data_IF_629149653553
#
_entry.id   IF_629149653553
#
_cell.length_a   1.000
_cell.length_b   1.000
_cell.length_c   1.000
_cell.angle_alpha   90.00
_cell.angle_beta   90.00
_cell.angle_gamma   90.00
#
_symmetry.space_group_name_H-M   'P 1'
#
loop_
_entity.id
_entity.type
_entity.pdbx_description
1 polymer ?
#
# COMPACT_ATOMS: atom_id res chain seq x y z
N UNK A 1 -17.19 17.05 -48.92
CA UNK A 1 -18.26 17.75 -49.13
C UNK A 1 -18.80 18.49 -47.84
N UNK A 2 -18.92 20.04 -47.82
CA UNK A 2 -19.76 21.11 -47.18
C UNK A 2 -21.02 21.01 -47.44
N UNK A 3 -22.06 21.57 -47.13
CA UNK A 3 -21.98 22.73 -45.54
C UNK A 3 -23.04 22.91 -45.11
N UNK A 4 -23.22 23.74 -44.09
CA UNK A 4 -24.62 24.52 -43.54
C UNK A 4 -24.82 24.89 -42.14
N UNK A 5 -24.45 25.65 -41.00
CA UNK A 5 -24.96 27.51 -41.14
C UNK A 5 -26.44 27.01 -40.25
N UNK A 6 -26.49 27.92 -39.19
CA UNK A 6 -27.36 29.03 -39.45
C UNK A 6 -27.31 29.28 -37.74
N UNK A 7 -26.88 30.39 -37.17
CA UNK A 7 -27.29 31.30 -36.61
C UNK A 7 -28.31 31.70 -36.37
N UNK A 8 -28.45 32.72 -34.79
CA UNK A 8 -29.17 33.86 -34.20
C UNK A 8 -30.64 33.73 -34.11
N UNK A 9 -30.87 34.68 -32.74
CA UNK A 9 -31.41 36.06 -32.62
C UNK A 9 -31.57 36.26 -31.47
N UNK A 10 -31.33 37.35 -30.98
CA UNK A 10 -31.78 38.50 -29.75
C UNK A 10 -32.98 38.65 -29.92
N UNK A 11 -33.93 38.88 -28.36
CA UNK A 11 -33.75 40.27 -28.36
C UNK A 11 -34.61 40.39 -26.67
N UNK A 12 -33.84 41.58 -26.18
CA UNK A 12 -34.38 42.26 -24.94
C UNK A 12 -35.75 42.69 -25.27
N UNK A 13 -36.34 42.67 -23.89
CA UNK A 13 -37.21 43.66 -23.89
C UNK A 13 -36.95 44.10 -22.23
N UNK A 14 -37.16 45.63 -21.74
CA UNK A 14 -37.33 46.06 -20.32
C UNK A 14 -38.70 45.85 -19.72
N UNK A 15 -38.35 46.08 -18.55
CA UNK A 15 -39.24 47.08 -17.24
C UNK A 15 -40.57 46.98 -17.40
N UNK A 16 -41.47 47.49 -16.76
CA UNK A 16 -40.96 47.00 -14.66
C UNK A 16 -42.53 47.58 -14.26
N UNK A 17 -43.32 46.48 -13.17
CA UNK A 17 -43.86 47.07 -12.51
C UNK A 17 -43.86 46.50 -10.87
N UNK A 18 -43.84 47.73 -10.10
CA UNK A 18 -44.39 47.24 -8.79
C UNK A 18 -44.91 46.57 -8.28
N UNK A 19 -44.25 45.93 -6.72
CA UNK A 19 -45.62 45.70 -5.59
C UNK A 19 -44.81 45.15 -4.37
N UNK A 20 -44.98 45.67 -3.64
CA UNK A 20 -45.67 45.46 -2.67
C UNK A 20 -44.65 44.71 -1.57
N UNK A 21 -44.10 44.77 -1.27
CA UNK A 21 -43.26 44.01 0.00
C UNK A 21 -44.81 43.66 1.50
N UNK A 22 -44.84 42.20 1.67
CA UNK A 22 -44.88 41.14 2.43
C UNK A 22 -44.57 41.07 3.13
N UNK A 23 -43.77 41.00 4.38
CA UNK A 23 -42.90 40.71 5.55
C UNK A 23 -43.43 39.45 6.22
N UNK A 24 -43.17 38.68 5.59
CA UNK A 24 -43.97 37.16 6.45
C UNK A 24 -43.06 36.67 7.23
N UNK A 25 -42.76 36.68 8.53
CA UNK A 25 -42.08 35.75 9.39
C UNK A 25 -42.41 34.68 9.48
N UNK A 26 -41.49 34.07 8.98
CA UNK A 26 -41.63 32.55 8.88
C UNK A 26 -40.40 32.33 10.34
N UNK A 27 -41.31 32.18 11.23
CA UNK A 27 -40.07 31.41 12.22
C UNK A 27 -39.81 30.26 12.05
N UNK A 28 -38.67 30.24 12.20
CA UNK A 28 -37.98 28.90 12.12
C UNK A 28 -38.59 28.16 13.02
N UNK A 29 -38.76 26.91 13.44
CA UNK A 29 -38.82 26.14 14.78
C UNK A 29 -37.38 26.10 15.14
N UNK A 30 -37.41 26.51 16.28
CA UNK A 30 -36.29 26.56 17.60
C UNK A 30 -36.50 24.90 17.29
N UNK A 31 -35.81 23.79 17.31
CA UNK A 31 -35.50 22.82 17.54
C UNK A 31 -34.99 22.73 18.85
N UNK A 32 -35.71 22.68 19.96
CA UNK A 32 -35.64 22.72 20.92
C UNK A 32 -34.99 21.33 21.50
N UNK A 33 -33.62 21.14 21.57
CA UNK A 33 -32.81 20.26 21.69
C UNK A 33 -33.82 19.72 23.16
N UNK A 34 -34.35 18.29 23.49
CA UNK A 34 -35.05 17.92 24.68
C UNK A 34 -33.55 17.58 25.53
N UNK A 35 -33.57 18.55 26.70
CA UNK A 35 -32.29 18.20 27.51
C UNK A 35 -32.58 16.81 27.71
N UNK A 36 -32.36 15.86 28.04
CA UNK A 36 -31.98 14.97 28.59
C UNK A 36 -31.15 14.84 30.09
N UNK A 37 -32.51 16.04 30.94
CA UNK A 37 -31.65 16.32 32.16
C UNK A 37 -32.65 15.41 33.53
N UNK A 38 -31.83 14.80 33.91
CA UNK A 38 -32.39 14.32 35.51
C UNK A 38 -32.22 15.27 36.32
N UNK A 39 -33.33 15.96 37.08
CA UNK A 39 -33.48 16.73 38.09
C UNK A 39 -33.15 16.09 40.04
N UNK A 40 -32.23 16.11 40.48
CA UNK A 40 -31.92 15.71 41.65
C UNK A 40 -31.21 16.13 42.73
N UNK A 41 -31.52 16.06 43.94
CA UNK A 41 -30.85 16.87 44.99
C UNK A 41 -29.55 15.99 45.26
N UNK A 42 -28.53 16.68 45.75
CA UNK A 42 -27.55 16.08 46.39
C UNK A 42 -27.53 14.48 46.97
N UNK A 43 -28.72 15.05 48.47
CA UNK A 43 -28.92 13.61 48.90
C UNK A 43 -29.78 12.52 48.35
N UNK A 44 -30.55 12.77 47.34
CA UNK A 44 -31.16 11.83 46.75
C UNK A 44 -30.05 10.95 46.02
N UNK A 45 -28.88 11.78 45.19
CA UNK A 45 -27.74 10.88 44.31
C UNK A 45 -26.83 10.28 45.38
N UNK A 46 -26.88 10.36 46.50
CA UNK A 46 -26.13 9.47 47.46
C UNK A 46 -27.03 8.28 48.17
N UNK A 47 -28.79 8.89 47.84
CA UNK A 47 -29.20 7.45 48.76
C UNK A 47 -29.18 6.92 47.23
N UNK A 48 -29.04 7.09 46.15
CA UNK A 48 -29.57 6.05 45.19
C UNK A 48 -27.63 5.27 44.66
N UNK A 49 -26.55 5.97 45.35
CA UNK A 49 -25.67 5.41 45.05
C UNK A 49 -24.91 6.04 44.08
N UNK A 50 -25.53 6.81 43.62
CA UNK A 50 -24.30 7.64 42.38
C UNK A 50 -23.14 8.26 43.27
N UNK A 51 -21.99 7.74 42.13
CA UNK A 51 -20.40 8.11 42.51
C UNK A 51 -20.18 9.21 40.84
N UNK A 52 -19.66 9.65 41.12
CA UNK A 52 -18.73 10.62 40.00
C UNK A 52 -17.22 10.50 40.36
N UNK A 53 -16.39 10.83 38.85
CA UNK A 53 -15.32 10.49 38.94
C UNK A 53 -15.06 11.69 37.96
N UNK A 54 -13.85 12.45 37.86
CA UNK A 54 -13.00 13.43 36.77
C UNK A 54 -13.01 12.53 35.85
N UNK A 55 -13.03 13.00 34.54
CA UNK A 55 -12.48 12.11 33.20
C UNK A 55 -11.29 12.56 33.05
N UNK A 56 -9.93 11.76 32.95
CA UNK A 56 -9.12 12.08 32.63
C UNK A 56 -8.50 12.60 31.55
N UNK A 57 -7.91 13.28 31.31
CA UNK A 57 -7.58 13.89 29.58
C UNK A 57 -6.65 12.45 29.16
N UNK A 58 -7.07 11.52 28.48
CA UNK A 58 -6.22 10.61 27.58
C UNK A 58 -5.00 11.55 26.78
N UNK A 59 -3.96 11.40 26.86
CA UNK A 59 -3.42 11.21 25.81
C UNK A 59 -2.69 10.20 25.27
N UNK A 60 -3.53 9.33 25.34
CA UNK A 60 -3.52 8.05 24.53
C UNK A 60 -4.62 8.21 23.45
N UNK A 61 -4.35 8.42 22.35
CA UNK A 61 -4.80 8.48 21.19
C UNK A 61 -4.35 6.83 20.50
N UNK A 62 -4.21 5.73 21.35
CA UNK A 62 -4.28 5.10 20.68
C UNK A 62 -4.78 3.41 21.01
N UNK A 63 -5.05 2.58 19.95
CA UNK A 63 -5.83 1.64 20.39
C UNK A 63 -5.25 0.40 21.45
N UNK A 64 -6.08 -0.74 21.94
CA UNK A 64 -5.44 -1.78 22.17
C UNK A 64 -4.36 -2.25 21.28
N UNK A 65 -3.69 -3.14 21.97
CA UNK A 65 -2.71 -4.16 20.80
C UNK A 65 -3.87 -4.97 20.53
N UNK A 66 -3.35 -5.09 18.91
CA UNK A 66 -3.98 -5.41 17.35
C UNK A 66 -3.00 -7.09 17.51
N UNK A 67 -3.12 -8.03 17.26
CA UNK A 67 -1.77 -8.79 16.68
C UNK A 67 -2.02 -7.96 14.78
N UNK A 68 -0.26 -8.44 14.82
CA UNK A 68 -0.50 -8.03 13.08
C UNK A 68 1.06 -8.93 12.52
N UNK A 69 0.52 -9.26 11.33
CA UNK A 69 1.36 -10.04 10.77
C UNK A 69 2.43 -8.99 9.72
N UNK A 70 3.86 -9.32 10.03
CA UNK A 70 4.87 -8.58 9.20
C UNK A 70 5.21 -9.49 7.99
N UNK A 71 4.71 -8.66 7.15
CA UNK A 71 5.01 -8.79 5.65
C UNK A 71 5.97 -8.24 4.90
N UNK A 72 6.24 -9.00 3.45
CA UNK A 72 7.69 -8.11 2.63
C UNK A 72 6.25 -7.23 1.71
N UNK A 73 6.24 -6.10 1.24
CA UNK A 73 5.97 -5.43 0.64
C UNK A 73 5.67 -5.80 -0.95
N UNK A 74 4.58 -6.05 -1.76
CA UNK A 74 4.70 -6.79 -3.01
C UNK A 74 5.42 -6.22 -3.58
N UNK A 75 5.79 -4.96 -4.29
CA UNK A 75 6.29 -3.83 -5.10
C UNK A 75 7.75 -4.16 -4.43
N UNK A 76 8.17 -4.92 -3.46
CA UNK A 76 9.66 -5.06 -2.49
C UNK A 76 10.03 -6.25 -3.25
N UNK A 77 9.45 -7.12 -4.11
CA UNK A 77 9.61 -8.63 -3.82
C UNK A 77 9.38 -9.18 -5.46
N UNK A 78 11.07 -9.40 -6.08
CA UNK A 78 11.34 -10.49 -7.21
C UNK A 78 11.44 -11.59 -7.51
N UNK A 79 10.74 -11.96 -8.21
CA UNK A 79 11.57 -13.54 -8.81
C UNK A 79 12.76 -13.64 -10.05
N UNK A 80 13.79 -13.71 -9.69
CA UNK A 80 14.81 -14.10 -10.55
C UNK A 80 14.44 -15.48 -11.12
N UNK A 81 14.43 -15.40 -11.97
CA UNK A 81 13.92 -16.65 -12.96
C UNK A 81 14.66 -17.01 -14.35
N UNK A 82 14.82 -18.46 -14.65
CA UNK A 82 16.33 -18.53 -15.62
C UNK A 82 15.48 -18.08 -17.06
N UNK A 83 17.10 -17.43 -17.48
CA UNK A 83 16.15 -16.56 -18.85
C UNK A 83 16.39 -17.87 -19.95
N UNK A 84 16.89 -18.92 -19.64
CA UNK A 84 16.97 -20.29 -21.10
C UNK A 84 17.16 -21.32 -20.21
N UNK A 85 16.09 -22.81 -21.04
CA UNK A 85 16.63 -23.49 -20.38
C UNK A 85 17.64 -24.36 -20.18
N UNK A 86 17.82 -24.94 -18.96
CA UNK A 86 19.22 -25.89 -18.90
C UNK A 86 19.06 -26.58 -17.50
N UNK A 87 20.36 -26.58 -17.06
CA UNK A 87 20.63 -27.34 -15.57
C UNK A 87 21.45 -26.34 -14.61
N UNK A 88 21.08 -26.47 -13.43
CA UNK A 88 21.58 -25.65 -12.63
C UNK A 88 23.27 -26.12 -11.86
N UNK A 89 24.04 -25.73 -12.29
CA UNK A 89 25.44 -26.04 -12.43
C UNK A 89 25.81 -25.79 -10.48
N UNK A 90 25.33 -24.73 -10.32
CA UNK A 90 26.04 -23.98 -8.59
C UNK A 90 24.88 -23.31 -8.45
N UNK A 91 25.05 -22.65 -6.76
CA UNK A 91 23.93 -21.98 -6.55
C UNK A 91 25.38 -21.12 -5.71
N UNK A 92 25.60 -19.50 -5.79
CA UNK A 92 26.35 -18.91 -5.47
C UNK A 92 26.18 -18.21 -3.99
N UNK A 93 24.70 -18.47 -3.58
CA UNK A 93 24.32 -17.34 -2.49
C UNK A 93 23.03 -18.82 -1.42
N UNK A 94 23.09 -17.77 -0.74
CA UNK A 94 22.48 -18.64 0.46
C UNK A 94 21.02 -18.16 1.03
N UNK A 95 19.81 -18.86 1.63
CA UNK A 95 18.98 -17.96 2.24
C UNK A 95 18.96 -17.39 3.10
N UNK A 96 18.63 -15.50 3.13
CA UNK A 96 19.11 -14.30 4.51
C UNK A 96 20.30 -14.04 3.92
N UNK A 97 21.02 -14.36 2.60
CA UNK A 97 22.34 -13.35 2.41
C UNK A 97 21.91 -12.02 1.81
N UNK A 98 22.43 -11.13 1.75
CA UNK A 98 22.24 -9.45 1.47
C UNK A 98 23.14 -9.94 -0.20
N UNK A 99 22.57 -9.36 -1.12
CA UNK A 99 22.96 -9.54 -2.45
C UNK A 99 23.07 -8.07 -3.38
N UNK A 100 23.87 -8.06 -3.97
CA UNK A 100 24.12 -5.92 -4.59
C UNK A 100 23.88 -6.77 -5.85
N UNK A 101 23.32 -5.45 -6.82
CA UNK A 101 23.33 -5.72 -8.19
C UNK A 101 24.17 -6.22 -8.96
N UNK A 102 23.83 -7.24 -9.59
CA UNK A 102 24.59 -7.85 -11.13
C UNK A 102 25.97 -9.18 -10.03
N UNK A 103 25.43 -8.86 -8.81
CA UNK A 103 26.26 -10.36 -7.89
C UNK A 103 25.15 -11.59 -8.52
N UNK A 104 26.45 -12.47 -8.95
CA UNK A 104 25.95 -13.87 -9.20
C UNK A 104 25.44 -14.60 -8.38
N UNK A 105 24.07 -15.31 -8.59
CA UNK A 105 23.17 -15.94 -7.77
C UNK A 105 23.15 -17.42 -7.82
N UNK A 106 23.10 -17.80 -9.36
CA UNK A 106 22.61 -19.24 -10.19
C UNK A 106 23.60 -19.11 -11.23
N UNK A 107 24.15 -20.32 -11.35
CA UNK A 107 25.31 -20.87 -12.67
C UNK A 107 24.50 -21.67 -13.47
N UNK A 108 23.91 -21.78 -14.61
CA UNK A 108 22.81 -22.29 -15.16
C UNK A 108 24.19 -23.28 -16.34
N UNK A 109 24.06 -24.48 -16.92
CA UNK A 109 24.21 -24.77 -17.53
C UNK A 109 23.48 -25.13 -18.91
N UNK A 110 23.55 -25.06 -20.15
CA UNK A 110 22.50 -24.45 -20.58
C UNK A 110 22.92 -24.73 -22.64
N UNK A 111 22.77 -26.05 -23.32
CA UNK A 111 22.57 -26.01 -24.75
C UNK A 111 22.08 -24.96 -25.38
N UNK A 112 20.73 -24.56 -24.80
CA UNK A 112 20.50 -22.77 -25.58
C UNK A 112 20.63 -22.30 -25.53
N UNK A 113 21.55 -22.09 -24.56
CA UNK A 113 22.86 -20.54 -24.65
C UNK A 113 23.71 -21.06 -25.48
N UNK A 114 24.75 -22.31 -25.60
CA UNK A 114 25.36 -22.27 -26.69
C UNK A 114 24.70 -22.18 -28.47
N UNK A 115 23.52 -22.87 -28.62
CA UNK A 115 23.24 -22.17 -30.05
C UNK A 115 22.82 -20.46 -30.04
N UNK A 116 22.13 -20.09 -28.70
CA UNK A 116 22.29 -18.52 -29.12
C UNK A 116 23.57 -17.78 -29.64
N UNK A 117 24.79 -18.01 -28.82
CA UNK A 117 26.18 -17.67 -28.94
C UNK A 117 26.48 -18.17 -30.76
N UNK A 118 26.55 -19.46 -30.85
CA UNK A 118 26.91 -19.85 -32.24
C UNK A 118 26.04 -19.29 -33.21
N UNK A 119 24.56 -18.52 -33.00
CA UNK A 119 23.60 -18.24 -33.97
C UNK A 119 24.50 -16.54 -34.43
N UNK A 120 24.70 -15.89 -33.27
CA UNK A 120 25.24 -14.38 -33.32
C UNK A 120 26.49 -15.00 -33.68
N UNK A 121 27.40 -15.63 -33.59
CA UNK A 121 28.65 -15.73 -34.49
C UNK A 121 28.46 -15.98 -35.53
N UNK A 122 27.77 -16.37 -36.08
CA UNK A 122 27.03 -16.76 -37.64
C UNK A 122 26.80 -15.75 -38.42
N UNK A 123 25.63 -14.96 -37.59
CA UNK A 123 25.36 -13.48 -38.05
C UNK A 123 26.30 -12.58 -38.04
N UNK A 124 27.42 -12.46 -37.01
CA UNK A 124 28.29 -11.36 -37.18
C UNK A 124 28.77 -11.76 -38.38
N UNK A 125 29.47 -13.09 -38.62
CA UNK A 125 30.52 -13.11 -39.71
C UNK A 125 29.87 -12.99 -40.89
N UNK A 126 28.86 -13.09 -40.70
CA UNK A 126 27.95 -12.90 -42.59
C UNK A 126 28.04 -11.49 -42.59
N UNK A 127 27.87 -10.49 -41.67
CA UNK A 127 27.54 -8.98 -41.47
C UNK A 127 29.02 -9.03 -42.04
N UNK A 128 30.41 -9.20 -41.13
CA UNK A 128 31.87 -8.96 -41.39
C UNK A 128 32.06 -9.06 -43.12
N UNK A 129 31.62 -10.17 -43.95
CA UNK A 129 32.02 -10.57 -45.07
C UNK A 129 30.65 -9.46 -46.18
N UNK A 130 29.72 -9.54 -45.69
CA UNK A 130 28.77 -8.41 -46.49
C UNK A 130 29.40 -6.74 -46.60
N UNK A 131 29.52 -6.36 -45.44
CA UNK A 131 30.53 -5.00 -45.12
C UNK A 131 31.97 -4.99 -46.47
N UNK A 132 32.69 -6.22 -45.63
CA UNK A 132 33.65 -5.75 -46.76
C UNK A 132 33.41 -5.91 -48.50
N UNK A 133 32.05 -6.73 -48.81
CA UNK A 133 31.68 -6.91 -50.15
C UNK A 133 31.13 -5.95 -50.69
N UNK A 134 30.56 -4.68 -49.36
CA UNK A 134 30.01 -3.37 -49.73
C UNK A 134 31.11 -2.54 -50.46
N UNK A 135 31.77 -2.39 -49.13
CA UNK A 135 33.47 -1.44 -49.49
C UNK A 135 33.92 -1.50 -50.79
N UNK A 136 34.08 -2.71 -50.83
CA UNK A 136 34.95 -3.51 -52.57
C UNK A 136 33.84 -3.35 -53.34
N UNK A 137 32.92 -2.88 -53.21
CA UNK A 137 32.19 -2.66 -55.11
C UNK A 137 31.57 -1.06 -54.65
N UNK A 138 31.68 -0.41 -53.66
CA UNK A 138 31.17 0.64 -53.46
C UNK A 138 33.22 1.53 -54.15
N UNK A 139 34.05 1.01 -53.49
CA UNK A 139 35.77 1.64 -54.30
C UNK A 139 35.45 1.11 -56.15
N UNK A 140 35.00 -0.34 -56.39
CA UNK A 140 35.11 -0.32 -57.44
C UNK A 140 33.95 0.85 -58.90
N UNK A 141 32.70 0.72 -58.14
CA UNK A 141 31.99 1.85 -58.50
C UNK A 141 32.24 2.98 -58.79
N UNK A 142 32.87 3.36 -57.88
CA UNK A 142 33.67 5.03 -57.88
C UNK A 142 34.65 5.20 -59.04
N UNK A 143 35.36 3.67 -59.26
CA UNK A 143 35.84 3.50 -60.03
C UNK A 143 35.49 3.28 -61.71
N UNK A 144 34.33 3.41 -62.00
CA UNK A 144 33.46 2.89 -63.34
C UNK A 144 33.55 1.56 -63.56
N UNK A 145 34.44 0.64 -62.51
CA UNK A 145 34.00 -0.99 -63.02
C UNK A 145 32.97 -1.55 -63.11
N UNK A 146 32.03 -1.64 -61.96
CA UNK A 146 30.91 -2.01 -61.73
C UNK A 146 29.61 -1.30 -62.23
N UNK A 147 28.65 -1.89 -62.74
CA UNK A 147 27.20 -1.03 -62.48
C UNK A 147 26.14 -0.85 -61.25
N UNK A 148 25.80 0.31 -60.90
CA UNK A 148 24.80 0.78 -59.81
C UNK A 148 24.56 -0.28 -59.33
N UNK A 149 23.75 -1.10 -60.07
CA UNK A 149 22.89 -2.21 -59.39
C UNK A 149 23.78 -3.10 -58.83
N UNK A 150 25.11 -3.68 -59.18
CA UNK A 150 25.77 -4.20 -58.21
C UNK A 150 26.35 -3.58 -56.88
N UNK A 151 26.38 -2.19 -56.91
CA UNK A 151 26.15 -1.36 -55.55
C UNK A 151 24.99 -1.47 -54.64
N UNK A 152 24.20 -1.19 -55.57
CA UNK A 152 22.55 -1.47 -54.86
C UNK A 152 22.63 -3.13 -53.96
N UNK A 153 23.09 -3.89 -54.61
CA UNK A 153 22.74 -5.20 -54.28
C UNK A 153 23.37 -5.52 -52.74
N UNK A 154 24.87 -5.14 -52.96
CA UNK A 154 25.79 -5.53 -51.87
C UNK A 154 25.52 -4.22 -51.06
N UNK A 155 24.86 -2.59 -50.90
CA UNK A 155 24.15 -2.24 -50.05
C UNK A 155 23.32 -2.85 -49.09
N UNK A 156 22.29 -3.58 -50.03
CA UNK A 156 20.89 -4.39 -49.50
C UNK A 156 21.32 -5.61 -48.57
N UNK A 157 22.29 -6.31 -48.78
CA UNK A 157 22.74 -7.21 -48.48
C UNK A 157 23.52 -7.09 -47.14
N UNK A 158 24.36 -6.15 -47.18
CA UNK A 158 25.03 -5.27 -45.96
C UNK A 158 23.69 -5.20 -44.51
N UNK A 159 22.96 -3.97 -45.32
CA UNK A 159 21.62 -3.92 -44.45
C UNK A 159 21.19 -5.40 -43.94
N UNK A 160 20.74 -5.91 -44.68
CA UNK A 160 20.42 -7.49 -44.47
C UNK A 160 21.05 -7.85 -43.31
N UNK A 161 22.14 -8.42 -43.63
CA UNK A 161 23.60 -8.78 -42.33
C UNK A 161 23.45 -7.93 -40.89
N UNK A 162 23.38 -6.76 -40.96
CA UNK A 162 23.62 -5.63 -39.95
C UNK A 162 21.99 -5.92 -39.03
N UNK A 163 21.15 -6.15 -39.59
CA UNK A 163 19.70 -6.48 -39.30
C UNK A 163 19.78 -7.74 -38.39
N UNK A 164 19.98 -9.04 -38.99
CA UNK A 164 20.66 -10.07 -38.57
C UNK A 164 21.38 -9.76 -37.27
N UNK A 165 22.53 -9.33 -36.93
CA UNK A 165 23.39 -9.53 -36.05
C UNK A 165 23.18 -8.79 -34.61
N UNK A 166 22.16 -7.58 -35.47
CA UNK A 166 21.13 -7.07 -34.42
C UNK A 166 20.01 -7.47 -33.45
N UNK A 167 19.26 -8.22 -34.29
CA UNK A 167 18.50 -9.27 -33.96
C UNK A 167 19.20 -10.41 -32.56
N UNK A 168 20.32 -11.03 -32.98
CA UNK A 168 20.75 -12.40 -32.60
C UNK A 168 21.86 -11.53 -31.21
N UNK A 169 22.19 -10.77 -31.13
CA UNK A 169 22.65 -9.63 -30.21
C UNK A 169 21.50 -9.06 -29.16
N UNK A 170 20.45 -8.86 -29.69
CA UNK A 170 19.10 -8.28 -28.73
C UNK A 170 18.96 -10.01 -28.03
N UNK A 171 19.28 -10.98 -29.04
CA UNK A 171 18.63 -12.07 -28.02
C UNK A 171 19.79 -12.67 -27.14
N UNK A 172 20.73 -12.59 -27.06
CA UNK A 172 21.76 -12.75 -26.04
C UNK A 172 21.89 -11.84 -25.15
N UNK A 173 21.42 -10.38 -25.30
CA UNK A 173 21.08 -9.58 -23.98
C UNK A 173 20.12 -10.50 -23.48
N UNK A 174 18.95 -10.74 -23.77
CA UNK A 174 17.32 -11.13 -23.23
C UNK A 174 18.27 -12.21 -22.69
N UNK A 175 18.98 -13.42 -22.93
CA UNK A 175 19.38 -14.59 -21.85
C UNK A 175 20.71 -13.48 -20.95
N UNK A 176 20.61 -12.25 -20.41
CA UNK A 176 21.05 -11.77 -19.69
C UNK A 176 22.62 -11.57 -19.63
N UNK A 177 23.06 -11.53 -20.97
CA UNK A 177 24.56 -11.63 -21.27
C UNK A 177 24.95 -10.13 -21.58
N UNK A 178 25.64 -9.23 -20.90
CA UNK A 178 26.11 -7.92 -20.95
C UNK A 178 26.97 -7.53 -22.52
N UNK A 179 26.40 -6.26 -22.39
CA UNK A 179 26.94 -5.74 -23.92
C UNK A 179 28.75 -5.78 -24.21
N UNK A 180 29.47 -5.62 -23.07
CA UNK A 180 30.90 -6.30 -22.96
C UNK A 180 31.12 -7.79 -23.05
N UNK A 181 30.27 -8.57 -22.54
CA UNK A 181 30.62 -10.02 -22.64
C UNK A 181 29.99 -10.24 -24.26
N UNK A 182 29.30 -10.03 -24.87
CA UNK A 182 28.52 -10.03 -26.14
C UNK A 182 29.81 -9.63 -26.98
N UNK A 183 30.43 -8.57 -27.03
CA UNK A 183 31.57 -7.65 -27.70
C UNK A 183 32.87 -8.75 -27.85
N UNK A 184 33.05 -9.54 -26.71
CA UNK A 184 33.83 -10.76 -26.44
C UNK A 184 33.68 -11.64 -27.21
N UNK A 185 32.89 -12.32 -27.89
CA UNK A 185 32.22 -13.20 -28.43
C UNK A 185 32.55 -13.00 -30.27
N UNK A 186 33.88 -12.96 -30.55
CA UNK A 186 34.47 -12.74 -31.80
C UNK A 186 34.73 -14.48 -32.58
N UNK A 187 34.90 -15.02 -31.75
CA UNK A 187 35.44 -16.60 -32.49
C UNK A 187 34.66 -18.01 -31.42
N UNK A 188 34.27 -19.17 -31.94
CA UNK A 188 34.10 -20.27 -31.69
C UNK A 188 34.83 -20.28 -29.81
N UNK A 189 35.88 -20.40 -30.13
CA UNK A 189 36.69 -20.70 -28.36
C UNK A 189 36.49 -19.64 -27.51
N UNK A 190 35.61 -18.68 -28.12
CA UNK A 190 34.60 -17.97 -26.70
C UNK A 190 33.29 -18.51 -26.28
N UNK A 191 32.97 -19.27 -27.13
CA UNK A 191 31.57 -19.82 -26.77
C UNK A 191 31.79 -20.36 -25.17
N UNK A 192 30.71 -20.50 -24.07
CA UNK A 192 30.61 -20.97 -22.97
C UNK A 192 29.61 -21.74 -22.83
N UNK A 193 28.98 -22.78 -22.19
CA UNK A 193 28.07 -23.97 -21.46
C UNK A 193 27.22 -22.89 -20.75
N UNK A 194 28.14 -22.24 -19.99
CA UNK A 194 27.77 -21.78 -18.41
C UNK A 194 27.28 -19.97 -18.60
N UNK A 195 26.10 -20.22 -18.23
CA UNK A 195 25.00 -19.02 -17.67
C UNK A 195 25.04 -18.46 -16.26
N UNK A 196 25.48 -17.18 -16.24
CA UNK A 196 25.53 -16.23 -14.72
C UNK A 196 24.55 -15.45 -15.01
N UNK A 197 23.38 -16.04 -13.83
CA UNK A 197 22.11 -15.48 -13.77
C UNK A 197 22.55 -14.69 -12.10
N UNK A 198 22.19 -13.08 -12.26
CA UNK A 198 22.73 -12.07 -11.42
C UNK A 198 21.85 -11.28 -10.92
N UNK A 199 22.08 -10.97 -10.13
CA UNK A 199 20.86 -10.01 -8.87
C UNK A 199 20.18 -8.82 -9.86
N UNK A 200 18.99 -8.49 -9.85
CA UNK A 200 18.65 -7.24 -10.72
C UNK A 200 19.26 -6.18 -10.14
N UNK A 201 19.35 -5.89 -8.77
CA UNK A 201 19.53 -5.04 -7.86
C UNK A 201 19.68 -5.14 -6.58
N UNK A 202 19.96 -4.41 -5.62
CA UNK A 202 20.20 -4.50 -4.15
C UNK A 202 19.23 -4.98 -3.58
N UNK A 203 19.10 -6.38 -2.65
CA UNK A 203 18.13 -7.04 -1.97
C UNK A 203 18.57 -7.81 -1.24
N UNK A 204 17.89 -8.72 -0.38
CA UNK A 204 18.06 -9.55 0.09
C UNK A 204 17.02 -11.13 -0.29
N UNK A 205 17.67 -12.21 -0.20
CA UNK A 205 17.60 -13.39 -0.75
C UNK A 205 16.42 -14.24 0.25
N UNK A 206 15.42 -14.10 -0.09
CA UNK A 206 14.32 -14.88 0.77
C UNK A 206 13.94 -16.21 0.31
N UNK A 207 14.25 -16.61 -0.61
CA UNK A 207 13.85 -18.20 -1.34
C UNK A 207 14.54 -18.72 -2.21
N UNK A 208 15.23 -19.27 -2.08
CA UNK A 208 16.11 -20.72 -3.22
C UNK A 208 14.82 -21.70 -3.53
N UNK A 209 14.63 -21.59 -4.89
CA UNK A 209 13.69 -22.08 -5.36
C UNK A 209 13.92 -23.80 -6.25
N UNK A 210 15.35 -23.77 -6.49
CA UNK A 210 15.72 -24.58 -7.15
C UNK A 210 16.97 -25.37 -6.24
N UNK A 211 17.74 -26.45 -6.69
CA UNK A 211 18.70 -27.03 -5.99
C UNK A 211 19.88 -27.68 -7.57
N UNK A 212 21.12 -27.44 -7.19
CA UNK A 212 22.03 -27.95 -7.97
C UNK A 212 21.93 -29.46 -8.16
N UNK A 213 21.99 -29.26 -9.74
CA UNK A 213 21.80 -30.72 -10.51
C UNK A 213 20.54 -30.74 -11.33
N UNK A 214 19.32 -29.91 -10.38
CA UNK A 214 18.03 -29.74 -10.83
C UNK A 214 17.81 -28.74 -12.37
N UNK A 215 17.38 -29.68 -13.67
CA UNK A 215 16.78 -28.68 -14.41
C UNK A 215 15.90 -28.22 -14.76
N UNK A 216 15.77 -26.92 -15.56
CA UNK A 216 15.00 -25.81 -15.33
C UNK A 216 14.41 -25.41 -16.82
N UNK A 217 13.24 -25.33 -16.72
CA UNK A 217 12.63 -24.81 -17.98
C UNK A 217 12.87 -22.81 -18.27
N UNK A 218 13.16 -22.17 -19.58
CA UNK A 218 12.78 -21.19 -19.59
C UNK A 218 11.63 -20.29 -18.51
N UNK A 219 12.09 -19.36 -18.00
CA UNK A 219 11.37 -18.67 -16.61
C UNK A 219 11.21 -19.17 -15.72
N UNK A 220 11.27 -20.16 -15.73
CA UNK A 220 11.39 -21.05 -14.55
C UNK A 220 11.97 -20.15 -12.95
N UNK A 221 10.82 -20.24 -11.98
CA UNK A 221 11.97 -19.50 -10.88
C UNK A 221 12.72 -20.18 -10.35
N UNK A 222 14.33 -19.05 -10.34
CA UNK A 222 15.18 -19.54 -9.53
C UNK A 222 15.32 -18.89 -8.43
N UNK A 223 15.00 -17.54 -7.58
CA UNK A 223 15.24 -17.33 -6.40
C UNK A 223 14.69 -15.78 -6.11
N UNK A 224 13.68 -15.77 -5.14
CA UNK A 224 13.19 -14.78 -4.15
C UNK A 224 14.10 -14.03 -3.60
N UNK A 225 13.80 -12.57 -4.65
CA UNK A 225 14.82 -11.93 -3.85
C UNK A 225 13.92 -10.82 -2.88
N UNK A 226 13.82 -10.18 -1.98
CA UNK A 226 13.36 -8.87 -1.37
C UNK A 226 14.53 -7.60 -1.04
N UNK A 227 13.57 -6.61 -0.82
CA UNK A 227 14.30 -5.18 -0.31
C UNK A 227 13.21 -5.55 1.17
N UNK A 228 14.34 -5.15 2.13
CA UNK A 228 13.70 -5.50 3.71
C UNK A 228 14.11 -3.96 4.20
N UNK A 229 14.22 -3.02 3.71
CA UNK A 229 14.07 -1.52 3.96
C UNK A 229 12.87 -1.25 4.84
N UNK A 230 11.46 -1.77 4.06
CA UNK A 230 10.36 -1.24 4.91
C UNK A 230 9.74 -2.33 4.92
N UNK A 231 8.99 -2.91 5.81
CA UNK A 231 8.02 -3.89 5.82
C UNK A 231 6.76 -3.55 5.93
N UNK A 232 5.44 -4.14 5.75
CA UNK A 232 4.45 -3.97 6.03
C UNK A 232 3.63 -4.96 7.37
N UNK A 233 2.93 -4.08 8.21
CA UNK A 233 2.06 -4.88 9.52
C UNK A 233 0.78 -4.84 8.93
N UNK A 234 0.62 -5.89 8.94
CA UNK A 234 -1.01 -6.18 8.13
C UNK A 234 -1.88 -6.79 9.82
N UNK A 235 -2.95 -6.15 9.61
CA UNK A 235 -3.96 -5.81 11.45
C UNK A 235 -4.84 -6.17 10.95
N UNK A 236 -4.66 -7.26 11.54
CA UNK A 236 -6.65 -7.30 11.24
C UNK A 236 -7.90 -6.90 12.50
N UNK A 237 -8.24 -5.66 12.05
CA UNK A 237 -9.29 -5.07 13.24
C UNK A 237 -11.18 -5.05 13.04
N UNK A 238 -11.36 -5.34 14.22
CA UNK A 238 -12.84 -5.57 14.11
C UNK A 238 -13.41 -4.15 13.38
N UNK A 239 -14.26 -4.46 12.89
CA UNK A 239 -15.26 -3.78 11.72
C UNK A 239 -15.88 -2.60 12.25
N UNK A 240 -16.34 -2.82 13.93
CA UNK A 240 -16.73 -1.88 15.04
C UNK A 240 -15.67 -0.73 15.46
N UNK A 241 -14.48 -1.30 15.55
CA UNK A 241 -12.92 -0.44 15.60
C UNK A 241 -12.19 0.23 14.60
N UNK A 242 -12.75 -0.20 13.55
CA UNK A 242 -12.41 0.55 12.46
C UNK A 242 -12.34 2.01 12.11
N UNK A 243 -13.81 2.46 12.70
CA UNK A 243 -14.11 3.83 12.22
C UNK A 243 -13.05 4.92 12.17
N UNK A 244 -12.83 5.16 13.61
CA UNK A 244 -11.65 5.83 14.09
C UNK A 244 -10.23 5.72 13.13
N UNK A 245 -9.69 4.92 12.66
CA UNK A 245 -8.34 4.38 12.14
C UNK A 245 -8.79 5.13 10.51
N UNK A 246 -7.53 5.57 10.06
CA UNK A 246 -7.25 6.70 9.14
C UNK A 246 -6.17 6.53 8.60
N UNK A 247 -6.11 6.44 6.80
CA UNK A 247 -4.86 6.45 6.50
C UNK A 247 -3.82 7.62 6.83
N UNK A 248 -2.36 7.62 7.19
CA UNK A 248 -1.64 8.30 7.86
C UNK A 248 -1.45 7.93 9.33
N UNK A 249 -2.55 7.45 9.90
CA UNK A 249 -2.32 7.07 11.65
C UNK A 249 -1.30 6.76 11.90
N UNK A 250 -0.18 6.79 12.83
CA UNK A 250 0.94 6.49 13.43
C UNK A 250 0.67 5.11 13.97
N UNK A 251 1.46 4.46 13.60
CA UNK A 251 1.37 2.96 14.20
C UNK A 251 3.09 2.76 15.07
N UNK A 252 2.79 1.97 15.94
CA UNK A 252 3.48 1.56 16.82
C UNK A 252 4.14 0.12 17.32
N UNK A 253 4.82 -0.53 17.05
CA UNK A 253 4.87 -2.09 17.35
C UNK A 253 5.95 -2.06 18.66
N UNK A 254 5.25 -3.16 19.53
CA UNK A 254 5.60 -3.43 20.74
C UNK A 254 7.01 -3.93 20.53
N UNK A 255 7.88 -3.19 21.74
CA UNK A 255 9.35 -3.80 21.42
C UNK A 255 10.46 -2.84 20.27
N UNK A 256 9.47 -2.05 19.03
CA UNK A 256 10.31 -1.39 18.11
C UNK A 256 10.12 -0.09 18.46
N UNK A 257 11.31 0.91 17.83
CA UNK A 257 11.20 2.15 18.64
C UNK A 257 10.66 2.79 17.58
N UNK A 258 10.82 2.58 16.02
CA UNK A 258 10.42 3.04 14.44
C UNK A 258 9.11 3.17 14.57
N UNK A 259 8.50 4.40 14.41
CA UNK A 259 6.80 4.20 14.15
C UNK A 259 6.55 3.86 12.62
N UNK A 260 5.24 3.64 11.93
CA UNK A 260 4.93 3.28 11.45
C UNK A 260 4.09 4.21 10.73
N UNK A 261 3.39 3.96 9.58
CA UNK A 261 2.16 4.78 9.33
C UNK A 261 1.14 4.18 8.87
N UNK A 262 -0.09 4.10 8.92
CA UNK A 262 -1.14 3.48 8.07
C UNK A 262 -1.32 4.08 6.37
N UNK A 263 -1.10 3.45 6.05
CA UNK A 263 -1.11 3.23 4.03
C UNK A 263 -2.16 2.76 3.68
N UNK A 264 -2.84 1.83 3.81
CA UNK A 264 -4.23 1.43 3.64
C UNK A 264 -5.44 0.60 4.72
N UNK A 265 -6.74 1.12 4.93
CA UNK A 265 -7.97 0.29 5.59
C UNK A 265 -8.61 -0.03 4.33
N UNK A 266 -8.45 -1.24 4.54
CA UNK A 266 -9.81 -2.24 3.07
C UNK A 266 -10.72 -1.56 3.14
N UNK A 267 -11.43 -1.56 2.23
CA UNK A 267 -13.08 -1.01 1.82
C UNK A 267 -13.86 -2.31 2.34
N UNK A 268 -13.34 -3.81 2.40
CA UNK A 268 -14.02 -5.00 2.51
C UNK A 268 -13.92 -5.22 3.58
N UNK A 269 -14.37 -6.45 4.30
CA UNK A 269 -14.67 -7.26 5.38
C UNK A 269 -14.57 -9.09 5.15
N UNK A 270 -13.23 -9.77 5.99
CA UNK A 270 -12.96 -10.97 5.95
C UNK A 270 -14.47 -11.39 6.57
N UNK A 271 -14.95 -12.15 5.74
CA UNK A 271 -16.45 -13.01 6.51
C UNK A 271 -16.28 -13.87 7.49
N UNK A 272 -14.83 -14.41 7.36
CA UNK A 272 -14.92 -15.69 8.76
C UNK A 272 -14.39 -15.05 9.56
N UNK A 273 -13.82 -14.08 9.70
CA UNK A 273 -13.26 -13.40 11.13
C UNK A 273 -14.19 -11.90 11.19
N UNK A 274 -15.01 -11.63 10.37
CA UNK A 274 -15.31 -10.48 10.58
C UNK A 274 -14.23 -9.40 11.15
N UNK A 275 -13.39 -8.91 9.96
CA UNK A 275 -12.17 -8.22 10.43
C UNK A 275 -12.09 -7.68 9.40
N UNK A 276 -11.97 -5.82 9.59
CA UNK A 276 -10.93 -5.16 8.08
C UNK A 276 -9.80 -5.22 8.56
N UNK A 277 -8.76 -5.63 7.29
CA UNK A 277 -7.20 -5.54 6.81
C UNK A 277 -6.88 -4.34 7.29
N UNK A 278 -6.46 -3.68 8.01
CA UNK A 278 -5.27 -2.33 8.08
C UNK A 278 -3.75 -2.54 7.95
N UNK A 279 -3.86 -2.07 6.71
CA UNK A 279 -1.92 -2.34 6.38
C UNK A 279 -1.16 -0.74 6.65
N UNK A 280 -0.09 -0.87 7.55
CA UNK A 280 0.78 0.38 7.97
C UNK A 280 2.58 0.09 7.16
N UNK A 281 2.74 0.61 6.49
CA UNK A 281 4.72 0.91 6.30
C UNK A 281 5.36 0.77 7.37
N UNK A 282 6.05 0.06 8.08
CA UNK A 282 7.19 -0.09 8.47
C UNK A 282 8.34 0.46 8.49
N UNK A 283 9.36 1.50 8.46
CA UNK A 283 10.67 1.59 8.35
C UNK A 283 11.33 0.42 9.20
N UNK A 284 12.28 -0.02 8.27
CA UNK A 284 13.24 -1.28 8.91
C UNK A 284 14.51 -1.45 9.19
N UNK A 285 14.74 -1.16 10.52
CA UNK A 285 16.26 -1.04 10.69
C UNK A 285 16.68 -2.45 10.99
N UNK A 286 16.37 -3.32 10.81
CA UNK A 286 16.88 -4.82 10.50
C UNK A 286 16.33 -5.50 12.14
N UNK A 287 15.86 -5.34 12.83
CA UNK A 287 15.12 -5.73 13.87
C UNK A 287 14.05 -6.61 13.40
N UNK A 288 13.09 -6.22 12.65
CA UNK A 288 11.72 -6.51 12.11
C UNK A 288 11.57 -7.36 10.83
N UNK A 289 11.14 -9.02 11.10
CA UNK A 289 11.28 -9.78 10.45
C UNK A 289 10.73 -10.40 9.75
N UNK A 290 10.36 -10.57 8.08
CA UNK A 290 8.57 -11.09 7.70
C UNK A 290 8.29 -12.26 8.36
N UNK A 291 7.11 -12.60 8.10
CA UNK A 291 6.77 -13.68 8.71
C UNK A 291 6.31 -14.05 10.40
N UNK A 292 7.02 -12.81 11.18
CA UNK A 292 7.09 -12.66 12.42
C UNK A 292 5.41 -12.15 12.82
N UNK A 293 4.81 -12.30 13.80
CA UNK A 293 3.99 -11.58 14.90
C UNK A 293 4.01 -10.78 15.70
N UNK A 294 3.53 -9.73 15.71
CA UNK A 294 3.99 -8.22 16.64
C UNK A 294 2.51 -8.01 16.93
N UNK A 295 2.73 -7.04 18.28
CA UNK A 295 1.37 -6.49 18.72
C UNK A 295 1.61 -4.96 18.40
N UNK A 296 0.60 -4.62 17.72
CA UNK A 296 0.36 -3.05 17.24
C UNK A 296 -0.39 -2.51 17.87
N UNK A 297 0.08 -1.27 18.14
CA UNK A 297 -0.70 0.37 18.20
C UNK A 297 -1.05 1.24 17.55
N UNK A 298 -2.39 1.61 17.21
CA UNK A 298 -2.68 2.46 16.10
C UNK A 298 -2.84 3.67 16.89
N UNK A 299 -2.21 4.71 16.86
CA UNK A 299 -2.70 6.21 17.38
C UNK A 299 -3.88 7.27 16.24
N UNK A 300 -4.93 7.21 16.67
CA UNK A 300 -6.26 7.97 16.41
C UNK A 300 -5.33 9.39 15.74
N UNK A 301 -5.69 10.00 14.34
CA UNK A 301 -5.86 11.10 14.29
C UNK A 301 -7.00 12.22 15.07
N UNK A 302 -6.21 12.47 15.92
CA UNK A 302 -7.28 12.88 16.99
C UNK A 302 -7.92 14.48 16.48
N UNK A 303 -9.22 14.84 15.90
CA UNK A 303 -9.46 15.43 14.66
C UNK A 303 -9.85 16.95 15.69
N UNK A 304 -9.03 17.16 16.28
CA UNK A 304 -9.06 18.41 17.29
C UNK A 304 -9.80 17.86 18.73
N UNK A 305 -10.83 17.22 19.05
CA UNK A 305 -11.64 16.80 19.43
C UNK A 305 -10.68 16.03 20.81
N UNK A 306 -10.81 16.56 22.04
CA UNK A 306 -10.25 15.81 23.78
C UNK A 306 -10.92 14.65 23.95
N UNK A 307 -9.75 13.34 23.77
CA UNK A 307 -10.30 12.60 24.27
C UNK A 307 -10.06 12.04 25.45
N UNK A 308 -11.10 11.61 26.65
CA UNK A 308 -11.45 11.05 27.84
C UNK A 308 -11.53 9.91 28.10
N UNK A 309 -10.52 9.37 29.05
CA UNK A 309 -10.14 8.46 29.83
C UNK A 309 -11.64 8.26 30.96
N UNK A 310 -12.66 7.21 30.65
CA UNK A 310 -13.06 7.26 31.73
C UNK A 310 -13.81 5.60 32.31
N UNK A 311 -13.94 5.37 33.73
CA UNK A 311 -14.55 3.97 33.93
C UNK A 311 -15.59 3.31 33.24
N UNK A 312 -15.82 2.18 32.69
CA UNK A 312 -16.76 1.04 31.58
C UNK A 312 -18.05 1.24 32.28
N UNK A 313 -17.77 0.90 33.56
CA UNK A 313 -19.01 1.83 34.50
C UNK A 313 -19.62 2.35 33.99
N UNK A 314 -19.32 3.98 33.66
CA UNK A 314 -19.94 5.16 33.04
C UNK A 314 -20.75 5.09 31.80
N UNK A 315 -20.31 4.01 30.90
CA UNK A 315 -20.76 4.07 29.60
C UNK A 315 -22.30 3.87 29.74
N UNK A 316 -23.31 4.54 29.01
CA UNK A 316 -24.49 4.52 29.13
C UNK A 316 -24.90 4.17 27.11
N UNK A 317 -25.35 2.72 27.14
CA UNK A 317 -25.84 2.66 25.67
C UNK A 317 -27.37 2.63 25.73
N UNK A 318 -27.73 3.34 24.67
CA UNK A 318 -29.28 3.79 24.23
C UNK A 318 -29.24 3.72 22.81
N UNK A 319 -29.88 2.10 22.25
CA UNK A 319 -29.68 1.66 20.76
C UNK A 319 -28.14 1.64 20.55
N UNK A 320 -28.00 2.39 19.02
CA UNK A 320 -26.71 2.47 18.56
C UNK A 320 -25.73 3.57 19.17
N UNK A 321 -26.39 4.49 20.10
CA UNK A 321 -25.10 5.21 20.49
C UNK A 321 -24.90 5.46 21.87
N UNK A 322 -23.76 5.61 22.13
CA UNK A 322 -23.07 5.87 23.67
C UNK A 322 -23.39 7.21 24.01
N UNK A 323 -23.30 6.97 25.42
CA UNK A 323 -23.56 8.29 26.03
C UNK A 323 -23.15 7.84 28.01
N UNK A 324 -22.89 9.47 28.53
CA UNK A 324 -22.71 9.33 30.07
C UNK A 324 -23.26 10.66 30.42
N UNK A 325 -23.54 9.93 32.10
CA UNK A 325 -24.11 11.21 32.84
C UNK A 325 -23.30 12.08 33.46
N UNK A 326 -23.03 13.11 33.03
CA UNK A 326 -22.43 14.60 33.66
C UNK A 326 -23.49 15.53 34.78
N UNK A 327 -22.78 15.42 35.45
CA UNK A 327 -23.30 16.35 36.83
C UNK A 327 -23.90 17.63 36.44
N UNK A 328 -24.57 18.04 37.07
CA UNK A 328 -24.72 19.69 36.22
C UNK A 328 -25.54 20.27 37.33
N UNK A 329 -25.28 21.65 37.32
CA UNK A 329 -26.26 21.95 38.77
C UNK A 329 -27.81 21.93 39.12
N UNK A 330 -28.05 21.05 40.16
CA UNK A 330 -29.90 20.23 40.19
C UNK A 330 -29.71 19.11 40.06
N UNK A 331 -28.60 18.56 39.18
CA UNK A 331 -28.88 17.03 39.04
C UNK A 331 -28.00 16.24 37.58
N UNK A 332 -28.20 15.26 36.87
CA UNK A 332 -27.53 14.65 35.84
C UNK A 332 -28.02 15.16 34.09
N UNK A 333 -26.86 15.74 33.56
CA UNK A 333 -27.30 15.23 32.14
C UNK A 333 -26.54 14.68 31.21
N UNK A 334 -27.20 13.78 30.65
CA UNK A 334 -26.86 12.97 29.39
C UNK A 334 -26.40 13.56 28.38
N UNK A 335 -24.37 13.03 28.23
CA UNK A 335 -24.04 13.62 27.01
C UNK A 335 -23.64 12.75 26.18
N UNK A 336 -24.01 12.55 24.84
CA UNK A 336 -23.83 12.12 23.89
C UNK A 336 -22.03 11.90 23.84
N UNK A 337 -21.77 10.57 23.41
CA UNK A 337 -19.80 10.40 23.49
C UNK A 337 -19.86 8.96 22.22
N UNK A 338 -18.83 9.37 21.22
CA UNK A 338 -18.40 8.55 20.19
C UNK A 338 -16.97 7.62 21.37
N UNK A 339 -16.96 6.35 21.40
CA UNK A 339 -16.12 5.13 21.78
C UNK A 339 -15.41 5.28 20.34
N UNK A 340 -13.78 5.45 21.20
CA UNK A 340 -12.74 5.60 20.24
C UNK A 340 -12.15 4.27 20.72
N UNK A 341 -11.82 4.21 22.20
CA UNK A 341 -11.15 2.68 22.46
C UNK A 341 -12.00 2.04 23.77
N UNK A 342 -11.71 0.82 24.13
CA UNK A 342 -12.76 0.18 24.81
C UNK A 342 -11.75 -0.91 25.93
N UNK A 343 -10.67 -1.20 27.13
CA UNK A 343 -10.43 -2.02 27.51
C UNK A 343 -11.38 -2.53 28.94
N UNK A 344 -10.55 -3.36 29.33
CA UNK A 344 -11.66 -4.60 30.53
C UNK A 344 -12.11 -3.25 31.67
N UNK A 345 -11.47 -2.29 31.92
CA UNK A 345 -11.85 -1.25 33.25
C UNK A 345 -12.49 -0.24 32.77
N UNK A 346 -11.70 0.24 31.15
CA UNK A 346 -11.59 1.68 31.32
C UNK A 346 -11.87 1.86 29.51
N UNK A 347 -12.86 3.32 29.44
CA UNK A 347 -13.28 3.09 27.77
C UNK A 347 -12.40 4.95 27.33
N UNK A 348 -11.72 4.93 26.49
CA UNK A 348 -11.87 6.27 25.73
C UNK A 348 -12.82 6.90 24.62
N UNK A 349 -13.19 7.49 25.05
CA UNK A 349 -14.54 8.49 24.86
C UNK A 349 -13.65 9.74 24.08
N UNK A 350 -14.70 10.33 23.07
CA UNK A 350 -14.42 11.85 22.69
C UNK A 350 -15.61 12.33 22.72
N UNK A 351 -16.00 13.97 23.06
CA UNK A 351 -17.22 14.43 23.00
C UNK A 351 -17.27 15.64 23.93
N UNK A 352 -18.28 16.29 24.24
CA UNK A 352 -18.29 17.38 25.06
C UNK A 352 -18.38 17.68 26.22
N UNK A 353 -17.48 17.12 26.53
CA UNK A 353 -16.16 16.40 27.89
C UNK A 353 -15.59 17.57 28.57
N UNK A 354 -15.29 17.70 29.64
CA UNK A 354 -13.90 18.55 29.91
C UNK A 354 -13.87 17.84 31.45
N UNK A 355 -12.11 18.23 31.46
CA UNK A 355 -11.57 17.63 32.64
C UNK A 355 -12.04 18.48 34.07
N UNK A 356 -12.87 19.34 34.39
CA UNK A 356 -13.62 19.82 34.84
C UNK A 356 -15.31 18.84 35.23
N UNK A 357 -16.03 18.27 34.05
CA UNK A 357 -16.86 17.42 34.65
C UNK A 357 -16.91 16.57 35.66
N UNK A 358 -17.81 16.61 36.24
CA UNK A 358 -18.20 14.77 36.66
C UNK A 358 -18.71 13.92 36.23
N UNK A 359 -18.36 12.74 35.91
CA UNK A 359 -19.31 11.81 35.21
C UNK A 359 -19.40 10.76 36.39
N UNK A 360 -21.02 10.02 36.57
CA UNK A 360 -21.50 9.51 36.98
C UNK A 360 -20.48 8.09 36.42
N UNK A 361 -20.43 7.37 38.14
CA UNK A 361 -19.52 5.86 37.60
C UNK A 361 -20.44 4.33 38.29
N UNK A 362 -21.29 4.93 38.80
CA UNK A 362 -22.30 4.27 39.89
C UNK A 362 -23.63 4.66 40.15
N UNK A 363 -24.65 3.76 40.31
CA UNK A 363 -26.52 4.51 39.84
C UNK A 363 -26.59 4.45 38.47
N UNK A 364 -26.26 4.66 37.67
CA UNK A 364 -26.82 4.84 36.19
C UNK A 364 -27.99 3.96 35.95
N UNK A 365 -28.10 3.12 36.51
CA UNK A 365 -29.33 2.53 36.37
C UNK A 365 -30.68 3.22 36.93
N UNK A 366 -30.28 3.56 37.80
CA UNK A 366 -31.38 4.48 38.84
C UNK A 366 -31.92 5.83 37.72
N UNK A 367 -30.81 6.34 37.66
CA UNK A 367 -30.42 7.80 36.35
C UNK A 367 -31.02 7.24 35.81
N UNK A 368 -30.82 6.12 35.09
CA UNK A 368 -31.79 5.92 33.46
C UNK A 368 -33.04 6.06 33.73
N UNK A 369 -33.72 4.61 34.74
CA UNK A 369 -34.68 4.77 35.28
C UNK A 369 -35.79 6.02 35.57
N UNK A 370 -35.25 7.05 35.99
CA UNK A 370 -35.79 8.62 35.99
C UNK A 370 -36.04 9.05 34.83
N UNK A 371 -35.06 9.44 34.49
CA UNK A 371 -35.07 9.70 33.06
C UNK A 371 -35.97 9.08 32.02
N UNK A 372 -36.05 8.27 31.88
CA UNK A 372 -37.04 6.82 31.33
C UNK A 372 -38.45 7.27 31.76
N UNK A 373 -38.91 7.55 33.14
CA UNK A 373 -40.26 7.90 33.44
C UNK A 373 -40.62 9.46 33.14
N UNK A 374 -39.60 10.27 33.28
CA UNK A 374 -39.87 11.96 32.99
C UNK A 374 -40.45 11.84 31.02
N UNK A 375 -40.12 10.82 30.56
CA UNK A 375 -40.27 10.29 28.71
C UNK A 375 -41.37 9.86 28.89
N UNK A 376 -42.19 9.37 29.72
CA UNK A 376 -43.59 8.41 29.74
C UNK A 376 -44.33 9.24 30.06
N UNK A 377 -44.60 10.45 30.10
CA UNK A 377 -45.93 11.51 30.93
C UNK A 377 -45.88 12.13 29.96
N UNK A 378 -46.63 11.85 28.63
CA UNK A 378 -47.59 12.72 28.04
C UNK A 378 -48.37 11.40 26.98
#
# INVERSE_FOLDING_TARGET
>A
MHPRRASSCLRSWHSPARTILALAFIGLPSVSMAEDEVKLSPAQAQTLGVRVVHPVSSRTDQTLPYPAQIVIPTPQMWVVSAPVAGMVASLSVARGDRVNSGQPLVTLESPSFVSLQRDYLHAFAQDVLATQQLKRNTDLFEGKVVPQRVLETSQAEARQASVAVAERRQMLRLSGLSDAAISRLTSETAITTTLSVAAPQSATVVEIVVSPGQRVEQSAPLVKLARLSALWAEIAIPASSVRAIRPGARVEIDGYATPGQVVLVSETTDAATQTILVRAEVPNTGELRPGQTAAVRISFLSSGESAWEIPYSALVRRGESMSVFVAVEGGFRLVPVTLLAEDQDHVVVSGVITDKDEVAVSGITALRGILLRLGAGE
#
